data_IF_626558013376
#
_entry.id   IF_626558013376
#
_cell.length_a   1.000
_cell.length_b   1.000
_cell.length_c   1.000
_cell.angle_alpha   90.00
_cell.angle_beta   90.00
_cell.angle_gamma   90.00
#
_symmetry.space_group_name_H-M   'P 1'
#
loop_
_entity.id
_entity.type
_entity.pdbx_description
1 polymer ?
#
# COMPACT_ATOMS: atom_id res chain seq x y z
N UNK A 1 13.09 2.74 -4.08
CA UNK A 1 13.81 4.15 -4.35
C UNK A 1 15.23 4.20 -4.63
N UNK A 2 15.38 5.08 -3.09
CA UNK A 2 17.40 5.58 -2.89
C UNK A 2 18.22 4.48 -3.22
N UNK A 3 17.52 3.45 -2.35
CA UNK A 3 18.53 2.11 -2.45
C UNK A 3 18.75 1.51 -3.96
N UNK A 4 18.18 1.41 -4.89
CA UNK A 4 18.23 0.88 -6.08
C UNK A 4 18.72 1.89 -7.21
N UNK A 5 18.38 3.26 -6.88
CA UNK A 5 19.38 4.27 -7.42
C UNK A 5 20.80 4.54 -6.96
N UNK A 6 21.13 3.60 -5.83
CA UNK A 6 22.83 3.70 -5.74
C UNK A 6 22.98 2.57 -5.88
N UNK A 7 22.58 1.45 -6.02
CA UNK A 7 22.99 0.21 -6.08
C UNK A 7 23.56 -0.04 -7.23
N UNK A 8 25.20 -0.65 -7.29
CA UNK A 8 25.96 -0.45 -7.73
C UNK A 8 26.10 -2.33 -8.34
N UNK A 9 25.68 -2.98 -7.81
CA UNK A 9 25.64 -3.96 -7.92
C UNK A 9 24.35 -5.36 -8.01
N UNK A 10 24.27 -6.04 -8.62
CA UNK A 10 22.78 -7.06 -9.35
C UNK A 10 22.08 -7.56 -7.80
N UNK A 11 23.14 -8.31 -6.93
CA UNK A 11 22.52 -8.06 -5.59
C UNK A 11 21.74 -7.53 -5.09
N UNK A 12 22.25 -6.34 -4.89
CA UNK A 12 21.71 -5.43 -3.99
C UNK A 12 20.66 -4.72 -4.84
N UNK A 13 20.32 -4.47 -5.97
CA UNK A 13 19.39 -4.08 -7.20
C UNK A 13 18.22 -5.39 -6.95
N UNK A 14 18.29 -6.32 -6.60
CA UNK A 14 17.52 -7.73 -6.56
C UNK A 14 16.50 -7.65 -4.80
N UNK A 15 17.62 -7.08 -4.14
CA UNK A 15 17.06 -6.83 -2.59
C UNK A 15 16.15 -5.93 -2.06
N UNK A 16 16.81 -4.94 -2.69
CA UNK A 16 16.33 -3.74 -3.22
C UNK A 16 14.80 -3.64 -3.42
N UNK A 17 14.86 -4.46 -4.67
CA UNK A 17 13.62 -4.66 -5.28
C UNK A 17 11.83 -5.39 -4.76
N UNK A 18 12.97 -6.56 -4.44
CA UNK A 18 12.10 -7.42 -3.20
C UNK A 18 11.44 -6.49 -2.37
N UNK A 19 12.51 -5.74 -1.76
CA UNK A 19 11.98 -4.98 -0.16
C UNK A 19 10.95 -3.66 -0.65
N UNK A 20 11.28 -3.25 -2.09
CA UNK A 20 10.34 -2.23 -1.87
C UNK A 20 8.73 -2.70 -2.65
N UNK A 21 8.66 -4.08 -3.78
CA UNK A 21 7.27 -4.37 -3.62
C UNK A 21 6.46 -5.02 -2.25
N UNK A 22 7.71 -5.65 -1.33
CA UNK A 22 7.15 -6.43 -0.30
C UNK A 22 6.50 -4.71 0.78
N UNK A 23 6.93 -3.59 1.12
CA UNK A 23 6.44 -2.93 1.52
C UNK A 23 5.31 -1.71 0.99
N UNK A 24 5.77 -1.76 -0.27
CA UNK A 24 4.69 -1.28 -1.05
C UNK A 24 3.56 -1.51 -1.49
N UNK A 25 2.91 -2.93 -0.89
CA UNK A 25 2.05 -3.71 -1.21
C UNK A 25 1.46 -3.24 0.16
N UNK A 26 2.01 -3.15 0.94
CA UNK A 26 1.26 -2.55 2.20
C UNK A 26 0.24 -1.42 2.27
N UNK A 27 0.49 -0.16 1.13
CA UNK A 27 -0.26 0.94 1.30
C UNK A 27 -1.51 0.59 0.41
N UNK A 28 -0.93 -0.32 -0.78
CA UNK A 28 -2.24 -0.88 -1.41
C UNK A 28 -3.29 -1.65 -0.81
N UNK A 29 -2.97 -2.22 0.09
CA UNK A 29 -4.21 -3.15 0.98
C UNK A 29 -5.02 -2.33 2.23
N UNK A 30 -4.10 -1.42 1.99
CA UNK A 30 -4.79 -0.65 3.82
C UNK A 30 -5.66 0.35 3.35
N UNK A 31 -5.46 1.06 2.05
CA UNK A 31 -6.54 1.62 1.56
C UNK A 31 -7.94 1.44 1.69
N UNK A 32 -8.48 0.19 1.34
CA UNK A 32 -9.70 0.19 1.81
C UNK A 32 -10.14 0.29 3.05
N UNK A 33 -9.03 -0.86 3.75
CA UNK A 33 -9.32 -0.37 5.49
C UNK A 33 -9.72 1.11 5.44
N UNK A 34 -8.98 2.15 5.20
CA UNK A 34 -8.70 3.64 5.56
C UNK A 34 -10.26 3.81 5.28
N UNK A 35 -10.72 3.89 3.64
CA UNK A 35 -12.01 3.87 3.77
C UNK A 35 -13.43 3.66 4.44
N UNK A 36 -13.05 2.38 4.77
CA UNK A 36 -13.86 1.48 6.23
C UNK A 36 -13.52 2.79 7.21
N UNK A 37 -13.05 3.15 7.88
CA UNK A 37 -13.01 3.62 8.59
C UNK A 37 -13.50 5.14 9.17
N UNK A 38 -13.47 5.77 7.22
CA UNK A 38 -14.10 7.21 7.31
C UNK A 38 -15.18 7.05 6.96
N UNK A 39 -15.95 6.37 6.23
CA UNK A 39 -17.53 6.51 5.64
C UNK A 39 -18.14 5.36 6.03
N UNK A 40 -19.33 5.56 5.57
CA UNK A 40 -20.60 4.49 6.51
C UNK A 40 -20.60 4.04 4.94
N UNK A 41 -21.06 2.58 5.21
CA UNK A 41 -21.56 1.56 4.06
C UNK A 41 -21.87 2.26 2.66
N UNK A 42 -22.95 2.60 2.96
CA UNK A 42 -23.94 3.24 1.69
C UNK A 42 -23.41 4.45 1.10
N UNK A 43 -22.61 5.60 1.47
CA UNK A 43 -21.40 6.45 1.05
C UNK A 43 -20.35 5.88 0.28
N UNK A 44 -20.05 5.15 0.88
CA UNK A 44 -18.59 4.52 0.80
C UNK A 44 -17.97 4.76 -1.64
N UNK A 45 -19.11 3.74 -2.25
CA UNK A 45 -19.29 3.22 -3.16
C UNK A 45 -17.98 4.85 -4.29
N UNK A 46 -18.91 6.19 -3.91
CA UNK A 46 -18.19 7.41 -4.57
C UNK A 46 -17.13 7.39 -4.12
N UNK A 47 -16.01 7.55 -3.11
CA UNK A 47 -14.84 8.03 -2.98
C UNK A 47 -14.42 6.85 -3.14
N UNK A 48 -14.53 5.03 -2.96
CA UNK A 48 -13.88 4.16 -3.75
C UNK A 48 -13.77 4.33 -5.78
N UNK A 49 -14.75 4.25 -6.20
CA UNK A 49 -15.02 4.89 -7.33
C UNK A 49 -13.44 5.86 -8.09
N UNK A 50 -13.39 6.77 -7.25
CA UNK A 50 -13.20 7.88 -7.41
C UNK A 50 -11.12 7.30 -7.04
N UNK A 51 -11.38 6.83 -6.17
CA UNK A 51 -10.23 6.39 -5.90
C UNK A 51 -9.39 5.15 -6.97
N UNK A 52 -10.42 4.27 -7.63
CA UNK A 52 -9.77 3.42 -8.00
C UNK A 52 -9.81 4.17 -9.59
N UNK A 53 -10.43 5.00 -10.26
CA UNK A 53 -10.02 5.98 -11.36
C UNK A 53 -8.72 6.85 -10.99
N UNK A 54 -8.53 7.20 -10.37
CA UNK A 54 -7.22 8.03 -10.22
C UNK A 54 -6.18 6.50 -10.17
N UNK A 55 -6.15 5.64 -9.45
CA UNK A 55 -5.08 4.16 -9.30
C UNK A 55 -4.83 4.04 -10.64
N UNK A 56 -5.94 3.66 -11.53
CA UNK A 56 -5.70 3.10 -13.02
C UNK A 56 -5.47 4.23 -13.70
N UNK A 57 -5.69 5.51 -13.65
CA UNK A 57 -4.82 6.39 -14.26
C UNK A 57 -3.49 6.61 -14.10
N UNK A 58 -3.07 6.59 -12.79
CA UNK A 58 -1.68 7.06 -12.66
C UNK A 58 -0.96 5.74 -13.07
N UNK A 59 -1.51 4.48 -12.68
CA UNK A 59 -0.77 3.29 -13.76
C UNK A 59 -0.71 3.40 -14.86
N UNK A 60 -1.33 3.51 -15.71
CA UNK A 60 -1.16 4.62 -16.99
C UNK A 60 -0.56 5.27 -17.33
N UNK A 61 -0.10 6.41 -16.77
CA UNK A 61 0.24 7.41 -16.69
C UNK A 61 2.02 7.05 -16.43
N UNK A 62 2.02 6.05 -15.58
CA UNK A 62 3.47 6.12 -14.99
C UNK A 62 4.10 5.38 -16.08
N UNK A 63 4.03 4.41 -16.95
CA UNK A 63 5.06 4.25 -18.63
C UNK A 63 5.17 5.95 -19.11
N UNK A 64 4.47 6.53 -19.73
CA UNK A 64 4.58 7.55 -20.41
C UNK A 64 5.91 8.14 -19.69
N UNK A 65 5.72 9.03 -18.50
CA UNK A 65 6.71 9.60 -18.23
C UNK A 65 8.17 8.89 -18.40
N UNK A 66 7.65 7.76 -17.29
CA UNK A 66 9.53 6.65 -17.39
C UNK A 66 9.86 6.46 -18.34
N UNK A 67 8.88 5.93 -19.44
CA UNK A 67 9.93 6.14 -20.69
C UNK A 67 10.27 7.26 -20.97
N UNK A 68 10.05 8.40 -21.55
CA UNK A 68 10.82 9.65 -21.80
C UNK A 68 11.65 9.81 -20.83
N UNK A 69 12.25 9.35 -19.25
CA UNK A 69 13.16 9.77 -18.59
C UNK A 69 14.08 8.49 -18.80
N UNK A 70 13.92 7.40 -18.85
CA UNK A 70 14.78 6.40 -19.44
C UNK A 70 15.52 6.81 -21.01
N UNK A 71 14.84 7.46 -21.42
CA UNK A 71 15.76 7.87 -22.58
C UNK A 71 16.37 9.08 -22.45
N UNK A 72 16.10 10.01 -21.63
CA UNK A 72 16.99 10.64 -21.45
C UNK A 72 18.18 10.59 -20.42
N UNK A 73 17.97 10.46 -19.52
CA UNK A 73 18.74 10.29 -18.59
C UNK A 73 18.94 9.02 -17.59
N UNK A 74 18.16 7.73 -18.22
CA UNK A 74 18.31 6.19 -17.75
C UNK A 74 17.09 6.09 -16.77
N UNK A 75 17.12 4.40 -16.52
CA UNK A 75 16.11 4.64 -15.54
C UNK A 75 16.52 4.47 -13.96
N UNK A 76 17.94 4.93 -13.34
CA UNK A 76 18.45 5.29 -11.94
C UNK A 76 18.11 6.65 -11.51
N UNK A 77 17.76 7.39 -12.59
CA UNK A 77 17.13 8.72 -11.78
C UNK A 77 15.48 8.46 -12.29
N UNK A 78 14.61 7.09 -12.63
CA UNK A 78 13.42 7.37 -12.45
C UNK A 78 12.79 7.19 -10.76
N UNK A 79 13.75 5.96 -10.62
CA UNK A 79 13.79 5.24 -9.08
C UNK A 79 14.29 6.60 -8.13
N UNK A 80 15.20 7.65 -8.54
CA UNK A 80 15.59 8.94 -7.53
C UNK A 80 14.11 9.63 -7.87
N UNK A 81 13.97 9.73 -9.26
CA UNK A 81 12.58 10.42 -8.87
C UNK A 81 11.43 10.28 -8.16
N UNK A 82 11.05 9.09 -8.50
CA UNK A 82 10.03 8.35 -7.45
C UNK A 82 10.20 8.65 -5.73
N UNK A 83 11.60 8.36 -5.33
CA UNK A 83 12.37 8.49 -3.84
C UNK A 83 11.55 9.79 -3.58
N UNK A 84 12.08 10.90 -4.36
CA UNK A 84 11.96 12.27 -4.02
C UNK A 84 10.85 12.95 -4.45
N UNK A 85 9.83 12.35 -4.85
CA UNK A 85 8.26 12.65 -4.82
C UNK A 85 7.41 12.39 -4.17
N UNK A 86 7.88 11.34 -2.98
CA UNK A 86 7.16 10.51 -2.01
C UNK A 86 7.47 11.65 -0.91
N UNK A 87 8.59 11.95 -0.62
CA UNK A 87 9.15 13.09 0.33
C UNK A 87 8.02 14.22 0.99
N UNK A 88 7.93 14.87 -0.57
CA UNK A 88 6.43 15.48 -0.14
C UNK A 88 5.19 15.44 -0.05
N UNK A 89 5.11 14.22 -0.54
CA UNK A 89 3.44 13.51 -0.41
C UNK A 89 3.30 12.82 1.18
N UNK A 90 4.80 12.47 1.58
CA UNK A 90 4.86 11.80 3.16
C UNK A 90 4.81 12.65 3.62
N UNK A 91 4.85 14.28 3.64
CA UNK A 91 5.27 15.59 4.46
C UNK A 91 3.46 15.83 4.86
N UNK A 92 2.86 16.22 3.50
CA UNK A 92 1.60 16.30 3.17
C UNK A 92 0.58 15.06 3.94
N UNK A 93 0.79 13.87 3.99
CA UNK A 93 0.04 12.99 4.68
C UNK A 93 0.26 13.44 6.29
N UNK A 94 1.68 13.10 6.82
CA UNK A 94 2.41 13.41 8.15
C UNK A 94 1.57 14.92 9.05
N UNK A 95 1.46 15.81 8.08
CA UNK A 95 1.61 16.90 8.58
C UNK A 95 -0.56 17.59 8.76
N UNK A 96 -1.10 17.13 7.12
CA UNK A 96 -2.44 17.40 7.38
C UNK A 96 -3.68 16.10 7.43
N UNK A 97 -3.47 14.96 7.04
CA UNK A 97 -3.99 13.66 7.76
C UNK A 97 -4.04 13.70 9.08
N UNK A 98 -5.37 13.67 9.82
CA UNK A 98 -5.55 13.02 11.11
C UNK A 98 -5.91 11.68 10.97
N UNK A 99 -5.48 10.87 12.46
CA UNK A 99 -5.94 9.50 12.66
C UNK A 99 -7.66 9.45 12.45
N UNK A 100 -7.73 8.21 11.10
CA UNK A 100 -8.82 8.12 10.77
C UNK A 100 -9.70 6.86 11.87
N UNK A 101 -9.02 5.73 12.82
CA UNK A 101 -9.30 4.77 13.60
C UNK A 101 -9.95 5.25 14.45
N UNK A 102 -11.22 5.16 14.36
CA UNK A 102 -12.19 5.47 15.51
C UNK A 102 -11.70 4.56 16.99
N UNK A 103 -11.44 3.68 16.67
CA UNK A 103 -10.60 2.87 18.12
C UNK A 103 -9.90 3.77 18.70
N UNK A 104 -9.09 4.01 17.96
CA UNK A 104 -7.64 5.38 18.48
C UNK A 104 -7.93 6.38 19.25
N UNK A 105 -8.89 6.70 18.40
CA UNK A 105 -9.62 7.99 19.13
C UNK A 105 -10.87 7.63 20.70
N UNK A 106 -11.09 6.70 20.80
CA UNK A 106 -12.08 6.08 22.20
C UNK A 106 -11.06 5.85 22.71
N UNK A 107 -10.00 5.79 22.59
CA UNK A 107 -8.76 5.06 23.67
C UNK A 107 -8.30 6.05 23.96
N UNK A 108 -7.59 7.63 23.41
CA UNK A 108 -7.24 8.98 23.51
C UNK A 108 -8.19 9.47 24.46
N UNK A 109 -9.97 9.49 23.92
CA UNK A 109 -10.63 9.73 25.19
C UNK A 109 -10.94 8.86 26.31
N UNK A 110 -10.47 7.82 26.53
CA UNK A 110 -10.75 7.06 27.46
C UNK A 110 -9.50 7.15 28.44
N UNK A 111 -8.19 7.75 28.18
CA UNK A 111 -7.52 8.27 28.76
C UNK A 111 -7.31 9.54 29.31
N UNK A 112 -8.18 10.57 28.48
CA UNK A 112 -8.57 11.84 29.09
C UNK A 112 -9.65 11.26 30.18
N UNK A 113 -10.80 10.76 30.21
CA UNK A 113 -11.60 10.53 30.91
C UNK A 113 -10.82 9.65 32.47
N UNK A 114 -10.03 8.61 32.44
CA UNK A 114 -9.04 8.19 33.70
C UNK A 114 -8.47 9.48 34.07
N UNK A 115 -7.55 10.36 33.50
CA UNK A 115 -6.95 11.20 34.01
C UNK A 115 -7.96 11.96 34.95
N UNK A 116 -8.74 12.49 34.43
CA UNK A 116 -9.89 13.43 34.95
C UNK A 116 -10.84 12.52 36.63
N UNK A 117 -11.14 11.92 36.09
CA UNK A 117 -12.11 11.42 37.24
C UNK A 117 -11.63 10.52 38.44
N UNK A 118 -10.06 10.03 37.56
CA UNK A 118 -9.21 9.06 38.65
C UNK A 118 -10.08 7.24 38.76
N UNK A 119 -11.06 7.44 37.83
CA UNK A 119 -11.85 6.18 37.48
C UNK A 119 -11.20 4.96 36.35
N UNK A 120 -10.42 4.24 36.63
CA UNK A 120 -10.04 3.05 36.04
C UNK A 120 -11.03 2.35 35.04
N UNK A 121 -12.71 2.23 35.59
CA UNK A 121 -13.47 1.79 34.52
C UNK A 121 -13.66 1.81 33.27
N UNK A 122 -12.85 3.22 32.75
CA UNK A 122 -12.99 3.93 31.60
C UNK A 122 -11.56 3.24 30.75
N UNK A 123 -12.55 2.02 30.08
CA UNK A 123 -11.88 1.22 28.87
C UNK A 123 -12.32 1.25 27.70
N UNK A 124 -11.17 1.62 26.47
CA UNK A 124 -11.99 1.35 24.87
C UNK A 124 -11.82 0.02 24.82
N UNK A 125 -12.95 -0.94 23.95
CA UNK A 125 -13.07 -2.01 23.41
C UNK A 125 -11.39 -2.34 23.41
N UNK A 126 -11.20 -1.86 22.23
CA UNK A 126 -9.75 -2.39 21.63
C UNK A 126 -8.31 -2.49 22.72
N UNK A 127 -8.60 -1.68 23.57
CA UNK A 127 -7.68 -2.15 25.09
C UNK A 127 -7.60 -3.22 25.65
N UNK A 128 -9.30 -3.79 25.82
CA UNK A 128 -9.32 -4.91 26.12
C UNK A 128 -8.70 -6.34 25.67
N UNK A 129 -9.13 -5.88 24.06
CA UNK A 129 -8.98 -6.86 22.71
C UNK A 129 -7.64 -6.87 22.63
N UNK A 130 -6.63 -6.01 22.56
CA UNK A 130 -5.39 -5.67 21.67
C UNK A 130 -4.42 -6.99 22.37
N UNK A 131 -3.81 -7.34 21.59
CA UNK A 131 -2.62 -8.67 22.02
C UNK A 131 -1.77 -8.09 21.27
N UNK A 132 -0.59 -8.18 22.47
CA UNK A 132 0.82 -7.96 21.89
C UNK A 132 1.02 -7.76 20.43
N UNK A 133 2.08 -6.86 20.42
CA UNK A 133 2.73 -6.36 18.99
C UNK A 133 3.30 -8.07 18.12
N UNK A 134 3.43 -8.90 18.90
CA UNK A 134 4.18 -9.58 18.45
C UNK A 134 2.86 -11.28 18.17
N UNK A 135 1.83 -11.08 18.95
CA UNK A 135 0.88 -11.92 19.08
C UNK A 135 -0.01 -11.26 17.87
N UNK A 136 -0.13 -9.72 17.61
CA UNK A 136 -1.18 -9.25 16.54
C UNK A 136 -0.02 -9.69 14.96
N UNK A 137 0.81 -9.56 15.00
CA UNK A 137 1.75 -10.02 13.99
C UNK A 137 1.32 -11.24 13.59
N UNK A 138 1.56 -12.38 14.28
CA UNK A 138 1.32 -13.77 14.70
C UNK A 138 0.05 -14.04 14.00
N UNK A 139 -1.25 -13.43 14.66
CA UNK A 139 -2.45 -14.04 14.15
C UNK A 139 -2.63 -13.32 12.96
N UNK A 140 -2.40 -12.25 12.48
CA UNK A 140 -2.47 -11.66 11.33
C UNK A 140 -1.97 -12.37 9.97
N UNK A 141 -0.63 -13.00 9.98
CA UNK A 141 0.02 -13.55 9.46
C UNK A 141 -0.36 -15.31 8.91
N UNK A 142 -0.70 -15.54 10.69
CA UNK A 142 -1.17 -17.13 10.29
C UNK A 142 -2.57 -17.26 9.96
N UNK A 143 -3.64 -16.46 10.40
CA UNK A 143 -4.71 -16.29 9.95
C UNK A 143 -5.07 -15.49 8.09
N UNK A 144 -4.17 -14.90 7.78
CA UNK A 144 -4.24 -14.47 6.26
C UNK A 144 -3.85 -15.83 5.06
N UNK A 145 -2.44 -16.42 5.48
CA UNK A 145 -1.93 -17.71 5.15
C UNK A 145 -3.06 -18.73 5.36
N UNK A 146 -3.97 -19.03 6.30
CA UNK A 146 -4.82 -20.20 6.72
C UNK A 146 -6.00 -19.78 6.06
N UNK A 147 -6.44 -18.57 5.85
CA UNK A 147 -7.68 -18.45 4.65
C UNK A 147 -6.83 -18.68 3.57
N UNK A 148 -6.27 -17.91 3.02
CA UNK A 148 -5.92 -18.09 1.51
C UNK A 148 -5.70 -19.53 0.77
N UNK A 149 -5.22 -20.68 2.27
CA UNK A 149 -5.26 -22.00 1.77
C UNK A 149 -6.60 -22.30 2.17
N UNK A 150 -7.55 -22.08 3.19
CA UNK A 150 -8.85 -23.09 3.63
C UNK A 150 -9.75 -22.64 2.83
N UNK A 151 -9.84 -20.84 2.58
CA UNK A 151 -11.38 -20.80 2.10
C UNK A 151 -11.03 -20.51 0.23
N UNK A 152 -12.24 -21.52 -0.56
CA UNK A 152 -11.51 -21.68 -2.09
C UNK A 152 -11.47 -20.35 -2.46
N UNK A 153 -12.78 -19.66 -2.24
CA UNK A 153 -12.96 -18.11 -2.55
C UNK A 153 -12.38 -17.41 -2.26
N UNK A 154 -11.57 -17.29 -1.52
CA UNK A 154 -10.20 -16.39 -1.69
C UNK A 154 -9.11 -16.79 -2.43
N UNK A 155 -8.84 -18.06 -2.05
CA UNK A 155 -7.82 -18.78 -3.27
C UNK A 155 -7.76 -18.49 -4.59
N UNK A 156 -8.94 -18.83 -5.60
CA UNK A 156 -9.57 -18.39 -6.64
C UNK A 156 -9.17 -17.09 -6.85
N UNK A 157 -10.27 -16.13 -6.26
CA UNK A 157 -9.79 -14.55 -6.34
C UNK A 157 -8.09 -14.42 -6.30
N UNK A 158 -7.66 -14.61 -5.88
CA UNK A 158 -6.13 -14.64 -5.04
C UNK A 158 -5.74 -15.04 -6.66
N UNK A 159 -5.71 -15.75 -6.82
CA UNK A 159 -5.39 -16.65 -8.16
C UNK A 159 -5.24 -16.00 -9.41
N UNK A 160 -6.85 -15.35 -9.41
CA UNK A 160 -7.44 -14.42 -10.80
C UNK A 160 -6.71 -13.19 -10.60
N UNK A 161 -6.47 -12.66 -9.88
CA UNK A 161 -5.47 -11.01 -9.37
C UNK A 161 -4.68 -11.23 -9.79
N UNK A 162 -3.59 -12.84 -9.79
CA UNK A 162 -2.54 -13.00 -9.51
C UNK A 162 -2.13 -12.80 -11.33
N UNK A 163 -3.16 -13.84 -11.78
CA UNK A 163 -2.73 -13.95 -13.30
C UNK A 163 -3.43 -12.84 -13.99
N UNK A 164 -4.21 -11.38 -13.31
CA UNK A 164 -4.67 -10.74 -14.42
C UNK A 164 -2.86 -9.32 -14.47
N UNK A 165 -2.40 -9.54 -13.10
CA UNK A 165 -0.86 -8.56 -12.65
C UNK A 165 -0.06 -9.45 -13.66
N UNK A 166 0.01 -10.80 -13.92
CA UNK A 166 1.29 -11.47 -14.78
C UNK A 166 0.98 -10.99 -16.29
N UNK A 167 -0.45 -11.38 -16.64
CA UNK A 167 -0.76 -10.84 -17.79
C UNK A 167 -0.07 -9.35 -18.27
N UNK A 168 -0.89 -8.54 -17.19
CA UNK A 168 -0.29 -6.97 -17.38
C UNK A 168 0.91 -6.90 -17.51
N UNK A 169 1.95 -7.28 -16.78
CA UNK A 169 3.53 -7.25 -16.47
C UNK A 169 3.74 -8.10 -18.13
N UNK A 170 3.34 -8.75 -18.45
CA UNK A 170 3.78 -9.70 -20.01
C UNK A 170 3.69 -8.52 -21.25
N UNK A 171 2.12 -7.64 -21.15
CA UNK A 171 1.96 -6.75 -21.76
C UNK A 171 2.98 -5.73 -21.70
N UNK A 172 3.66 -5.22 -20.87
CA UNK A 172 4.48 -4.36 -20.40
C UNK A 172 5.79 -4.43 -21.48
N UNK A 173 5.99 -5.75 -21.36
CA UNK A 173 7.63 -6.54 -21.82
C UNK A 173 7.25 -6.37 -23.53
N UNK A 174 6.23 -6.68 -23.68
CA UNK A 174 5.76 -6.63 -25.49
C UNK A 174 6.20 -5.19 -26.39
N UNK A 175 5.57 -4.91 -25.40
CA UNK A 175 5.75 -3.04 -26.00
C UNK A 175 7.23 -2.75 -26.19
N UNK A 176 8.21 -3.03 -26.02
CA UNK A 176 9.49 -3.20 -26.27
C UNK A 176 9.81 -3.50 -27.53
N UNK A 177 9.29 -5.22 -27.90
CA UNK A 177 9.93 -5.87 -28.87
C UNK A 177 8.90 -5.29 -30.19
N UNK A 178 7.55 -5.24 -29.84
CA UNK A 178 6.91 -4.66 -31.21
C UNK A 178 7.01 -3.12 -31.60
N UNK A 179 7.60 -2.10 -30.90
CA UNK A 179 8.72 -0.90 -31.75
C UNK A 179 9.63 -0.99 -31.62
N UNK A 180 11.05 -2.37 -31.31
CA UNK A 180 11.96 -2.23 -31.64
C UNK A 180 12.40 -2.66 -33.21
N UNK A 181 11.33 -3.21 -34.10
CA UNK A 181 11.67 -3.47 -35.86
C UNK A 181 11.12 -1.92 -36.26
N UNK A 182 10.72 -1.26 -36.10
CA UNK A 182 10.31 0.38 -36.75
C UNK A 182 11.31 1.09 -37.08
N UNK A 183 12.61 0.37 -37.25
CA UNK A 183 13.65 1.11 -37.96
C UNK A 183 13.54 0.79 -39.35
#
# INVERSE_FOLDING_TARGET
FIGLALGRNMATILVMRTLQGGLGSIGTILVGGTFDDMFIPDDRAVPMALFSHIAIFGTMAAPIYAGFADQAIGWRWIEGIQGLSNIPLLTVVVLFFKETRGGVFLQNRAKVLRKDTGDKRWVAQEELEAPGIKEALYNSSVKAIAMLLSEPVVFFFGMWIAFTWFITFLFLSVITITFSDSK
#
